data_IF_648083599684
#
_entry.id   IF_648083599684
#
_cell.length_a   1.000
_cell.length_b   1.000
_cell.length_c   1.000
_cell.angle_alpha   90.00
_cell.angle_beta   90.00
_cell.angle_gamma   90.00
#
_symmetry.space_group_name_H-M   'P 1'
#
loop_
_entity.id
_entity.type
_entity.pdbx_description
1 polymer ?
2 non-polymer ?
3 non-polymer ?
4 non-polymer ?
5 non-polymer ?
6 water ?
#
# COMPACT_ATOMS: atom_id res chain seq x y z
N UNK A 18 0.91 2.35 1.87
CA UNK A 18 0.01 3.51 1.87
C UNK A 18 -1.17 3.31 0.97
N UNK A 19 -2.34 3.52 1.57
CA UNK A 19 -3.63 3.26 0.98
C UNK A 19 -4.32 4.53 0.47
N UNK A 20 -3.64 5.69 0.48
CA UNK A 20 -4.30 6.91 0.03
C UNK A 20 -4.57 6.90 -1.48
N UNK A 21 -3.75 6.18 -2.25
CA UNK A 21 -3.93 6.06 -3.70
C UNK A 21 -5.29 5.48 -4.09
N UNK A 22 -6.00 4.90 -3.13
CA UNK A 22 -7.25 4.20 -3.42
C UNK A 22 -8.35 5.20 -3.72
N UNK A 23 -8.83 5.21 -4.96
CA UNK A 23 -9.95 6.05 -5.35
C UNK A 23 -11.25 5.26 -5.49
N UNK A 24 -11.15 4.02 -5.93
CA UNK A 24 -12.31 3.15 -6.03
C UNK A 24 -12.26 2.17 -4.86
N UNK A 25 -13.03 1.11 -4.94
CA UNK A 25 -12.75 0.11 -3.95
C UNK A 25 -13.69 0.17 -2.76
N UNK A 26 -13.97 -1.00 -2.21
CA UNK A 26 -14.97 -1.15 -1.17
C UNK A 26 -14.37 -1.95 -0.02
N UNK A 27 -14.82 -1.64 1.18
CA UNK A 27 -14.14 -2.09 2.40
C UNK A 27 -15.19 -2.58 3.38
N UNK A 28 -14.97 -3.78 3.92
CA UNK A 28 -15.92 -4.41 4.82
C UNK A 28 -15.24 -4.85 6.11
N UNK A 29 -16.01 -4.85 7.20
CA UNK A 29 -15.52 -5.34 8.48
C UNK A 29 -15.84 -6.83 8.54
N UNK A 30 -14.88 -7.62 8.98
CA UNK A 30 -15.08 -9.04 9.27
C UNK A 30 -14.95 -9.23 10.77
N UNK A 31 -15.97 -9.83 11.40
CA UNK A 31 -15.97 -10.04 12.85
C UNK A 31 -16.05 -11.56 13.05
N UNK A 32 -14.99 -12.18 13.56
CA UNK A 32 -14.95 -13.64 13.62
C UNK A 32 -15.17 -14.12 15.05
N UNK A 33 -16.03 -15.14 15.19
CA UNK A 33 -16.14 -15.87 16.44
C UNK A 33 -14.98 -16.81 16.68
N UNK A 34 -14.05 -16.92 15.72
CA UNK A 34 -12.99 -17.92 15.82
C UNK A 34 -11.66 -17.30 15.45
N UNK A 35 -10.75 -17.22 16.39
CA UNK A 35 -9.38 -16.85 16.02
C UNK A 35 -8.70 -17.96 15.22
N UNK A 36 -9.05 -19.23 15.45
CA UNK A 36 -8.50 -20.30 14.64
C UNK A 36 -8.81 -20.12 13.16
N UNK A 37 -10.02 -19.66 12.85
CA UNK A 37 -10.40 -19.47 11.46
C UNK A 37 -9.58 -18.34 10.83
N UNK A 38 -9.24 -17.34 11.62
CA UNK A 38 -8.36 -16.31 11.07
C UNK A 38 -6.97 -16.87 10.82
N UNK A 39 -6.45 -17.69 11.75
CA UNK A 39 -5.12 -18.28 11.52
C UNK A 39 -5.12 -19.14 10.25
N UNK A 40 -6.19 -19.94 10.04
CA UNK A 40 -6.30 -20.73 8.82
C UNK A 40 -6.36 -19.84 7.58
N UNK A 41 -7.04 -18.68 7.68
CA UNK A 41 -7.19 -17.78 6.54
C UNK A 41 -5.85 -17.15 6.16
N UNK A 42 -5.05 -16.79 7.16
CA UNK A 42 -3.69 -16.28 6.90
C UNK A 42 -2.81 -17.36 6.28
N UNK A 43 -2.98 -18.62 6.72
CA UNK A 43 -2.09 -19.67 6.24
C UNK A 43 -2.39 -20.04 4.80
N UNK A 44 -3.67 -20.09 4.42
CA UNK A 44 -4.06 -20.59 3.11
C UNK A 44 -4.69 -19.54 2.21
N UNK A 45 -4.80 -18.29 2.66
CA UNK A 45 -5.29 -17.19 1.80
C UNK A 45 -6.68 -17.46 1.24
N UNK A 46 -7.59 -17.84 2.14
CA UNK A 46 -8.97 -18.13 1.81
C UNK A 46 -9.83 -17.61 2.95
N UNK A 47 -11.08 -17.37 2.64
CA UNK A 47 -12.06 -16.95 3.64
C UNK A 47 -13.43 -17.37 3.16
N UNK A 48 -14.43 -17.21 4.02
CA UNK A 48 -15.82 -17.30 3.66
C UNK A 48 -16.58 -16.52 4.72
N UNK A 49 -17.87 -16.31 4.48
CA UNK A 49 -18.66 -15.47 5.38
C UNK A 49 -19.99 -16.16 5.63
N UNK A 50 -20.93 -15.41 6.20
CA UNK A 50 -22.30 -15.89 6.38
C UNK A 50 -22.96 -16.07 5.02
N UNK A 51 -24.17 -16.63 5.03
CA UNK A 51 -24.93 -16.72 3.77
C UNK A 51 -25.15 -15.34 3.18
N UNK A 52 -25.60 -14.39 3.99
CA UNK A 52 -25.78 -13.02 3.48
C UNK A 52 -24.45 -12.38 3.14
N UNK A 53 -23.44 -12.53 4.00
CA UNK A 53 -22.15 -11.90 3.75
C UNK A 53 -21.50 -12.41 2.47
N UNK A 54 -21.62 -13.71 2.20
CA UNK A 54 -21.09 -14.25 0.95
C UNK A 54 -21.74 -13.59 -0.27
N UNK A 55 -23.06 -13.41 -0.24
CA UNK A 55 -23.72 -12.77 -1.37
C UNK A 55 -23.32 -11.30 -1.45
N UNK A 56 -23.23 -10.60 -0.32
CA UNK A 56 -22.86 -9.19 -0.33
C UNK A 56 -21.47 -8.99 -0.90
N UNK A 57 -20.51 -9.82 -0.46
CA UNK A 57 -19.14 -9.66 -0.92
C UNK A 57 -18.99 -10.09 -2.37
N UNK A 58 -19.71 -11.15 -2.77
CA UNK A 58 -19.67 -11.60 -4.16
C UNK A 58 -20.15 -10.48 -5.09
N UNK A 59 -21.30 -9.89 -4.75
CA UNK A 59 -21.83 -8.80 -5.56
C UNK A 59 -20.84 -7.65 -5.63
N UNK A 60 -20.24 -7.28 -4.50
CA UNK A 60 -19.32 -6.16 -4.48
C UNK A 60 -18.08 -6.45 -5.31
N UNK A 61 -17.51 -7.65 -5.15
CA UNK A 61 -16.34 -8.02 -5.93
C UNK A 61 -16.65 -8.04 -7.42
N UNK A 62 -17.81 -8.61 -7.80
CA UNK A 62 -18.11 -8.73 -9.21
C UNK A 62 -18.41 -7.37 -9.82
N UNK A 63 -19.10 -6.49 -9.08
CA UNK A 63 -19.42 -5.17 -9.60
C UNK A 63 -18.19 -4.30 -9.75
N UNK A 64 -17.08 -4.63 -9.07
CA UNK A 64 -15.86 -3.84 -9.24
C UNK A 64 -15.25 -4.07 -10.62
N UNK A 65 -15.40 -5.29 -11.17
CA UNK A 65 -14.86 -5.67 -12.49
C UNK A 65 -13.38 -5.33 -12.60
N UNK A 66 -12.64 -5.54 -11.50
CA UNK A 66 -11.22 -5.27 -11.47
C UNK A 66 -10.84 -3.80 -11.40
N UNK A 67 -11.81 -2.88 -11.34
CA UNK A 67 -11.51 -1.46 -11.33
C UNK A 67 -11.02 -0.93 -9.98
N UNK A 68 -10.84 -1.78 -8.97
CA UNK A 68 -10.42 -1.37 -7.64
C UNK A 68 -10.62 -2.49 -6.63
N UNK A 69 -9.98 -2.40 -5.46
CA UNK A 69 -9.94 -3.56 -4.55
C UNK A 69 -11.13 -3.66 -3.61
N UNK A 70 -11.39 -4.90 -3.16
CA UNK A 70 -12.25 -5.14 -2.00
C UNK A 70 -11.32 -5.51 -0.85
N UNK A 71 -11.34 -4.70 0.21
CA UNK A 71 -10.53 -4.95 1.39
C UNK A 71 -11.41 -5.43 2.55
N UNK A 72 -10.86 -6.33 3.35
CA UNK A 72 -11.55 -6.88 4.51
C UNK A 72 -10.73 -6.52 5.73
N UNK A 73 -11.36 -5.87 6.71
CA UNK A 73 -10.67 -5.47 7.94
C UNK A 73 -11.12 -6.44 9.02
N UNK A 74 -10.20 -7.26 9.51
CA UNK A 74 -10.54 -8.40 10.36
C UNK A 74 -10.42 -8.07 11.85
N UNK A 75 -11.31 -8.65 12.65
CA UNK A 75 -11.29 -8.50 14.10
C UNK A 75 -11.93 -9.73 14.76
N UNK A 76 -11.25 -10.30 15.75
CA UNK A 76 -11.80 -11.39 16.56
C UNK A 76 -12.74 -10.81 17.61
N UNK A 77 -14.01 -11.26 17.61
CA UNK A 77 -15.00 -10.86 18.59
C UNK A 77 -14.41 -10.90 19.98
N UNK A 78 -14.47 -9.77 20.69
CA UNK A 78 -14.07 -9.69 22.08
C UNK A 78 -12.59 -9.46 22.35
N UNK A 79 -11.74 -9.45 21.31
CA UNK A 79 -10.30 -9.28 21.47
C UNK A 79 -9.90 -7.84 21.77
N UNK A 80 -10.79 -6.88 21.49
CA UNK A 80 -10.44 -5.49 21.67
C UNK A 80 -9.46 -4.96 20.63
N UNK A 81 -9.27 -5.67 19.54
CA UNK A 81 -8.32 -5.16 18.56
C UNK A 81 -8.62 -5.78 17.20
N UNK A 82 -8.29 -5.03 16.15
CA UNK A 82 -8.31 -5.54 14.80
C UNK A 82 -7.00 -6.27 14.61
N UNK A 83 -7.01 -7.31 13.77
CA UNK A 83 -5.82 -8.13 13.60
C UNK A 83 -5.26 -8.12 12.19
N UNK A 84 -5.91 -7.44 11.26
CA UNK A 84 -5.20 -7.17 10.02
C UNK A 84 -6.16 -6.87 8.88
N UNK A 85 -5.62 -6.96 7.68
CA UNK A 85 -6.32 -6.53 6.48
C UNK A 85 -5.98 -7.50 5.36
N UNK A 86 -6.98 -7.86 4.58
CA UNK A 86 -6.77 -8.76 3.45
C UNK A 86 -7.57 -8.24 2.28
N UNK A 87 -7.05 -8.47 1.08
CA UNK A 87 -7.78 -8.13 -0.13
C UNK A 87 -8.50 -9.35 -0.67
N UNK A 88 -9.75 -9.15 -1.08
CA UNK A 88 -10.51 -10.21 -1.72
C UNK A 88 -9.97 -10.40 -3.14
N UNK A 89 -9.71 -11.67 -3.52
CA UNK A 89 -9.01 -11.94 -4.77
C UNK A 89 -9.74 -12.91 -5.69
N UNK A 90 -10.99 -13.28 -5.41
CA UNK A 90 -11.79 -14.04 -6.35
C UNK A 90 -13.25 -13.86 -5.97
N UNK A 91 -14.13 -14.26 -6.88
CA UNK A 91 -15.54 -14.38 -6.53
C UNK A 91 -15.77 -15.59 -5.62
N UNK A 92 -16.99 -15.70 -5.13
CA UNK A 92 -17.37 -16.71 -4.17
C UNK A 92 -17.75 -17.98 -4.92
N UNK A 93 -17.14 -19.09 -4.52
CA UNK A 93 -17.59 -20.44 -4.87
C UNK A 93 -18.50 -20.93 -3.76
N UNK A 94 -19.78 -21.15 -4.07
CA UNK A 94 -20.77 -21.44 -3.05
C UNK A 94 -20.81 -22.91 -2.63
N UNK A 95 -20.22 -23.80 -3.40
CA UNK A 95 -20.34 -25.25 -3.18
C UNK A 95 -18.95 -25.84 -3.06
N UNK A 96 -18.48 -25.95 -1.81
CA UNK A 96 -17.11 -26.34 -1.52
C UNK A 96 -17.14 -27.31 -0.36
N UNK A 97 -15.96 -27.87 -0.06
CA UNK A 97 -15.84 -28.89 0.98
C UNK A 97 -16.40 -28.40 2.31
N UNK A 98 -17.26 -29.21 2.91
CA UNK A 98 -17.86 -28.85 4.19
C UNK A 98 -16.88 -29.08 5.34
N UNK A 99 -17.08 -28.33 6.42
CA UNK A 99 -16.38 -28.61 7.66
C UNK A 99 -14.94 -28.17 7.76
N UNK A 100 -14.48 -27.28 6.89
CA UNK A 100 -13.08 -26.88 6.95
C UNK A 100 -12.84 -25.80 8.00
N UNK A 101 -13.89 -25.15 8.47
CA UNK A 101 -13.78 -24.03 9.41
C UNK A 101 -14.15 -24.52 10.80
N UNK A 102 -14.15 -23.59 11.76
CA UNK A 102 -14.38 -23.94 13.17
C UNK A 102 -15.75 -24.58 13.40
N UNK A 103 -16.73 -24.26 12.57
CA UNK A 103 -18.08 -24.79 12.71
C UNK A 103 -18.60 -25.14 11.32
N UNK A 104 -19.55 -26.08 11.26
CA UNK A 104 -20.04 -26.57 9.97
C UNK A 104 -20.90 -25.54 9.24
N UNK A 105 -21.47 -24.58 9.95
CA UNK A 105 -22.32 -23.57 9.33
C UNK A 105 -21.58 -22.74 8.28
N UNK A 106 -20.24 -22.65 8.35
CA UNK A 106 -19.50 -21.77 7.45
C UNK A 106 -19.33 -22.44 6.09
N UNK A 107 -20.08 -21.98 5.10
CA UNK A 107 -20.10 -22.55 3.76
C UNK A 107 -19.44 -21.60 2.76
N UNK A 108 -18.94 -22.18 1.66
CA UNK A 108 -18.38 -21.40 0.57
C UNK A 108 -16.92 -21.05 0.78
N UNK A 109 -16.35 -20.39 -0.24
CA UNK A 109 -14.94 -20.05 -0.20
C UNK A 109 -14.64 -18.97 -1.22
N UNK A 110 -13.66 -18.13 -0.89
CA UNK A 110 -13.08 -17.22 -1.86
C UNK A 110 -11.63 -16.93 -1.47
N UNK A 111 -10.83 -16.58 -2.47
CA UNK A 111 -9.43 -16.29 -2.20
C UNK A 111 -9.29 -14.89 -1.60
N UNK A 112 -8.30 -14.74 -0.72
CA UNK A 112 -7.92 -13.43 -0.20
C UNK A 112 -6.41 -13.35 -0.24
N UNK A 113 -5.89 -12.14 -0.12
CA UNK A 113 -4.47 -11.91 0.08
C UNK A 113 -4.31 -11.03 1.30
N UNK A 114 -3.71 -11.57 2.35
CA UNK A 114 -3.46 -10.79 3.53
C UNK A 114 -2.39 -9.73 3.28
N UNK A 115 -2.73 -8.48 3.59
CA UNK A 115 -1.86 -7.33 3.33
C UNK A 115 -1.16 -6.85 4.60
N UNK A 116 -1.89 -6.82 5.71
CA UNK A 116 -1.31 -6.55 7.03
C UNK A 116 -1.80 -7.62 7.99
N UNK A 117 -0.88 -8.21 8.73
CA UNK A 117 -1.22 -9.08 9.87
C UNK A 117 -0.64 -8.39 11.09
N UNK A 118 -1.47 -7.69 11.86
CA UNK A 118 -0.99 -6.93 13.00
C UNK A 118 -2.16 -6.53 13.90
N UNK A 119 -1.91 -6.53 15.20
CA UNK A 119 -2.91 -6.17 16.19
C UNK A 119 -2.92 -4.66 16.39
N UNK A 120 -4.09 -4.05 16.20
CA UNK A 120 -4.31 -2.64 16.40
C UNK A 120 -5.43 -2.46 17.42
N UNK A 121 -5.18 -1.81 18.55
CA UNK A 121 -6.23 -1.66 19.57
C UNK A 121 -7.42 -0.86 19.07
N UNK A 122 -8.60 -1.21 19.59
CA UNK A 122 -9.81 -0.47 19.23
C UNK A 122 -9.70 0.99 19.64
N UNK A 123 -8.95 1.28 20.71
CA UNK A 123 -8.77 2.65 21.16
C UNK A 123 -8.18 3.52 20.06
N UNK A 124 -7.41 2.91 19.14
CA UNK A 124 -6.85 3.67 18.04
C UNK A 124 -7.87 4.00 16.96
N UNK A 125 -9.04 3.34 16.98
CA UNK A 125 -9.98 3.38 15.87
C UNK A 125 -11.37 3.89 16.24
N UNK A 126 -11.71 3.97 17.53
CA UNK A 126 -13.13 4.15 17.86
C UNK A 126 -13.63 5.56 17.58
N UNK A 127 -12.74 6.52 17.34
CA UNK A 127 -13.23 7.84 16.97
C UNK A 127 -13.84 7.86 15.59
N UNK A 128 -13.57 6.85 14.77
CA UNK A 128 -14.06 6.81 13.39
C UNK A 128 -15.48 6.24 13.38
N UNK A 129 -16.45 7.06 12.97
CA UNK A 129 -17.85 6.70 13.03
C UNK A 129 -18.42 6.52 11.62
N UNK A 130 -19.40 5.62 11.50
CA UNK A 130 -19.91 5.17 10.21
C UNK A 130 -21.27 5.80 9.95
N UNK A 131 -21.32 6.75 9.00
CA UNK A 131 -22.57 7.44 8.71
C UNK A 131 -23.66 6.53 8.18
N UNK A 132 -23.31 5.37 7.63
CA UNK A 132 -24.28 4.38 7.20
C UNK A 132 -24.69 3.41 8.30
N UNK A 133 -24.14 3.55 9.49
CA UNK A 133 -24.50 2.69 10.61
C UNK A 133 -24.81 3.53 11.84
N UNK A 134 -25.71 4.50 11.67
CA UNK A 134 -26.22 5.33 12.76
C UNK A 134 -25.12 6.09 13.50
N UNK A 135 -24.03 6.42 12.80
CA UNK A 135 -22.89 7.12 13.37
C UNK A 135 -22.24 6.36 14.53
N UNK A 136 -22.39 5.04 14.54
CA UNK A 136 -21.73 4.23 15.55
C UNK A 136 -20.23 4.12 15.27
N UNK A 137 -19.41 3.99 16.32
CA UNK A 137 -17.98 3.78 16.08
C UNK A 137 -17.75 2.58 15.19
N UNK A 138 -16.69 2.66 14.38
CA UNK A 138 -16.37 1.58 13.46
C UNK A 138 -16.01 0.30 14.21
N UNK A 139 -15.55 0.42 15.46
CA UNK A 139 -15.21 -0.69 16.34
C UNK A 139 -16.43 -1.40 16.93
N UNK A 140 -17.63 -0.86 16.71
CA UNK A 140 -18.87 -1.48 17.16
C UNK A 140 -19.66 -2.05 15.99
N UNK A 141 -18.97 -2.49 14.93
CA UNK A 141 -19.63 -3.01 13.76
C UNK A 141 -19.86 -4.52 13.90
N UNK A 142 -20.85 -5.00 13.17
CA UNK A 142 -21.08 -6.43 13.02
C UNK A 142 -20.35 -6.97 11.79
N UNK A 143 -20.21 -8.31 11.75
CA UNK A 143 -19.67 -9.03 10.61
C UNK A 143 -20.26 -8.53 9.30
N UNK A 144 -19.39 -8.25 8.33
CA UNK A 144 -19.71 -7.85 6.94
C UNK A 144 -20.27 -6.42 6.85
N UNK A 145 -20.19 -5.62 7.91
CA UNK A 145 -20.54 -4.20 7.83
C UNK A 145 -19.69 -3.51 6.76
N UNK A 146 -20.32 -2.79 5.85
CA UNK A 146 -19.54 -2.02 4.87
C UNK A 146 -19.17 -0.65 5.43
N UNK A 147 -18.00 -0.18 5.04
CA UNK A 147 -17.41 1.05 5.58
C UNK A 147 -17.35 2.08 4.46
N UNK A 148 -17.87 3.30 4.64
CA UNK A 148 -17.76 4.31 3.58
C UNK A 148 -16.29 4.56 3.28
N UNK A 149 -15.99 4.81 2.00
CA UNK A 149 -14.60 4.85 1.58
C UNK A 149 -13.79 5.89 2.35
N UNK A 150 -14.37 7.06 2.65
CA UNK A 150 -13.55 8.07 3.31
C UNK A 150 -13.22 7.67 4.74
N UNK A 151 -14.13 6.97 5.41
CA UNK A 151 -13.80 6.40 6.71
C UNK A 151 -12.92 5.17 6.59
N UNK A 152 -13.05 4.38 5.52
CA UNK A 152 -12.17 3.24 5.36
C UNK A 152 -10.72 3.68 5.21
N UNK A 153 -10.47 4.73 4.42
CA UNK A 153 -9.09 5.20 4.24
C UNK A 153 -8.51 5.64 5.57
N UNK A 154 -9.30 6.28 6.42
CA UNK A 154 -8.81 6.65 7.74
C UNK A 154 -8.45 5.41 8.56
N UNK A 155 -9.29 4.37 8.54
CA UNK A 155 -8.95 3.14 9.26
C UNK A 155 -7.67 2.54 8.69
N UNK A 156 -7.58 2.46 7.36
CA UNK A 156 -6.43 1.82 6.75
C UNK A 156 -5.14 2.59 7.05
N UNK A 157 -5.20 3.92 6.99
CA UNK A 157 -4.01 4.70 7.33
C UNK A 157 -3.55 4.40 8.75
N UNK A 158 -4.50 4.21 9.67
CA UNK A 158 -4.15 3.99 11.07
C UNK A 158 -3.60 2.58 11.27
N UNK A 159 -4.20 1.58 10.62
CA UNK A 159 -3.68 0.21 10.74
C UNK A 159 -2.26 0.14 10.17
N UNK A 160 -2.07 0.74 9.00
CA UNK A 160 -0.79 0.66 8.30
C UNK A 160 0.34 1.30 9.09
N UNK A 161 0.11 2.46 9.69
CA UNK A 161 1.21 3.11 10.37
C UNK A 161 1.26 2.85 11.86
N UNK A 162 0.34 2.04 12.41
CA UNK A 162 0.40 1.73 13.84
C UNK A 162 1.63 0.91 14.17
N UNK A 163 2.25 1.21 15.31
CA UNK A 163 3.49 0.56 15.71
C UNK A 163 3.47 0.13 17.17
N UNK B 15 3.43 -6.35 11.13
CA UNK B 15 3.99 -7.08 10.01
C UNK B 15 3.28 -6.69 8.74
N UNK B 16 4.06 -6.16 7.79
CA UNK B 16 3.56 -5.60 6.55
C UNK B 16 3.87 -6.55 5.40
N UNK B 17 2.85 -6.88 4.61
CA UNK B 17 3.02 -7.76 3.46
C UNK B 17 2.57 -7.12 2.15
N UNK B 18 2.23 -5.82 2.16
CA UNK B 18 1.72 -5.16 0.97
C UNK B 18 2.61 -5.40 -0.25
N UNK B 19 3.94 -5.35 -0.07
CA UNK B 19 4.85 -5.32 -1.21
C UNK B 19 5.30 -6.69 -1.68
N UNK B 20 5.19 -7.72 -0.84
CA UNK B 20 5.72 -9.03 -1.22
C UNK B 20 5.08 -9.58 -2.48
N UNK B 21 3.88 -9.11 -2.85
CA UNK B 21 3.12 -9.71 -3.95
C UNK B 21 2.80 -8.72 -5.06
N UNK B 22 3.43 -7.55 -5.07
CA UNK B 22 3.28 -6.60 -6.16
C UNK B 22 3.42 -7.30 -7.49
N UNK B 23 2.39 -7.20 -8.32
CA UNK B 23 2.44 -7.82 -9.63
C UNK B 23 2.68 -6.82 -10.74
N UNK B 24 2.46 -5.54 -10.48
CA UNK B 24 2.64 -4.49 -11.46
C UNK B 24 3.37 -3.33 -10.82
N UNK B 25 3.80 -2.40 -11.65
CA UNK B 25 4.42 -1.21 -11.10
C UNK B 25 5.85 -1.05 -11.55
N UNK B 26 6.38 0.15 -11.37
CA UNK B 26 7.75 0.46 -11.72
C UNK B 26 8.35 1.26 -10.58
N UNK B 27 9.65 1.07 -10.35
CA UNK B 27 10.33 1.63 -9.20
C UNK B 27 11.64 2.24 -9.66
N UNK B 28 11.95 3.44 -9.17
CA UNK B 28 13.14 4.17 -9.57
C UNK B 28 13.86 4.70 -8.35
N UNK B 29 15.18 4.75 -8.45
CA UNK B 29 15.99 5.41 -7.43
C UNK B 29 15.99 6.88 -7.75
N UNK B 30 15.83 7.73 -6.73
CA UNK B 30 15.94 9.17 -6.87
C UNK B 30 17.14 9.58 -6.04
N UNK B 31 18.13 10.24 -6.65
CA UNK B 31 19.32 10.69 -5.92
C UNK B 31 19.34 12.21 -5.97
N UNK B 32 19.33 12.84 -4.80
CA UNK B 32 19.31 14.29 -4.69
C UNK B 32 20.56 14.80 -3.98
N UNK B 33 21.16 15.88 -4.49
CA UNK B 33 22.23 16.50 -3.70
C UNK B 33 21.70 17.33 -2.55
N UNK B 34 20.40 17.66 -2.50
CA UNK B 34 19.95 18.79 -1.70
C UNK B 34 18.90 18.40 -0.66
N UNK B 35 19.19 18.66 0.61
CA UNK B 35 18.13 18.50 1.61
C UNK B 35 17.01 19.53 1.42
N UNK B 36 17.31 20.70 0.81
CA UNK B 36 16.23 21.63 0.49
C UNK B 36 15.22 21.02 -0.47
N UNK B 37 15.71 20.32 -1.51
CA UNK B 37 14.78 19.71 -2.45
C UNK B 37 13.90 18.68 -1.74
N UNK B 38 14.51 17.84 -0.88
CA UNK B 38 13.70 16.85 -0.16
C UNK B 38 12.66 17.55 0.69
N UNK B 39 13.05 18.61 1.39
CA UNK B 39 12.10 19.31 2.25
C UNK B 39 10.97 19.92 1.45
N UNK B 40 11.28 20.53 0.30
CA UNK B 40 10.23 21.10 -0.54
C UNK B 40 9.32 20.01 -1.09
N UNK B 41 9.88 18.85 -1.40
CA UNK B 41 9.08 17.76 -1.93
C UNK B 41 8.05 17.29 -0.92
N UNK B 42 8.48 17.09 0.32
CA UNK B 42 7.56 16.64 1.37
C UNK B 42 6.53 17.72 1.67
N UNK B 43 6.94 18.99 1.65
CA UNK B 43 5.99 20.03 2.04
C UNK B 43 4.91 20.23 0.98
N UNK B 44 5.28 20.21 -0.29
CA UNK B 44 4.37 20.54 -1.37
C UNK B 44 4.01 19.34 -2.25
N UNK B 45 4.48 18.14 -1.92
CA UNK B 45 4.11 16.92 -2.66
C UNK B 45 4.38 17.07 -4.15
N UNK B 46 5.61 17.49 -4.47
CA UNK B 46 6.07 17.67 -5.85
C UNK B 46 7.51 17.19 -5.94
N UNK B 47 7.98 16.98 -7.18
CA UNK B 47 9.37 16.63 -7.42
C UNK B 47 9.80 17.10 -8.81
N UNK B 48 11.11 17.13 -9.00
CA UNK B 48 11.72 17.46 -10.28
C UNK B 48 13.11 16.84 -10.32
N UNK B 49 13.45 16.27 -11.46
CA UNK B 49 14.76 15.66 -11.66
C UNK B 49 15.52 16.47 -12.71
N UNK B 50 16.67 15.96 -13.14
CA UNK B 50 17.34 16.50 -14.31
C UNK B 50 16.47 16.35 -15.55
N UNK B 51 16.95 16.86 -16.69
CA UNK B 51 16.20 16.71 -17.93
C UNK B 51 16.14 15.25 -18.37
N UNK B 52 17.26 14.52 -18.23
CA UNK B 52 17.24 13.08 -18.52
C UNK B 52 16.30 12.35 -17.57
N UNK B 53 16.40 12.65 -16.28
CA UNK B 53 15.55 11.96 -15.31
C UNK B 53 14.08 12.19 -15.55
N UNK B 54 13.69 13.45 -15.74
CA UNK B 54 12.27 13.75 -15.92
C UNK B 54 11.71 13.03 -17.15
N UNK B 55 12.50 12.95 -18.22
CA UNK B 55 12.08 12.18 -19.39
C UNK B 55 11.80 10.73 -19.00
N UNK B 56 12.78 10.06 -18.39
CA UNK B 56 12.62 8.66 -18.04
C UNK B 56 11.42 8.45 -17.13
N UNK B 57 11.27 9.28 -16.10
CA UNK B 57 10.14 9.14 -15.20
C UNK B 57 8.83 9.42 -15.91
N UNK B 58 8.79 10.49 -16.71
CA UNK B 58 7.59 10.82 -17.48
C UNK B 58 7.20 9.64 -18.38
N UNK B 59 8.19 9.04 -19.06
CA UNK B 59 7.93 7.87 -19.89
C UNK B 59 7.30 6.75 -19.10
N UNK B 60 7.92 6.35 -17.99
CA UNK B 60 7.42 5.22 -17.22
C UNK B 60 6.03 5.51 -16.65
N UNK B 61 5.79 6.76 -16.23
CA UNK B 61 4.47 7.10 -15.71
C UNK B 61 3.43 7.14 -16.83
N UNK B 62 3.80 7.72 -17.97
CA UNK B 62 2.85 7.81 -19.08
C UNK B 62 2.62 6.44 -19.73
N UNK B 63 3.61 5.55 -19.68
CA UNK B 63 3.39 4.18 -20.16
C UNK B 63 2.62 3.33 -19.18
N UNK B 64 2.53 3.73 -17.91
CA UNK B 64 1.80 2.93 -16.93
C UNK B 64 0.29 3.11 -17.05
N UNK B 65 -0.16 4.30 -17.48
CA UNK B 65 -1.57 4.58 -17.76
C UNK B 65 -2.48 4.23 -16.59
N UNK B 66 -1.99 4.38 -15.36
CA UNK B 66 -2.79 4.08 -14.18
C UNK B 66 -2.92 2.60 -13.83
N UNK B 67 -2.23 1.71 -14.55
CA UNK B 67 -2.35 0.28 -14.28
C UNK B 67 -1.63 -0.15 -13.00
N UNK B 68 -0.62 0.60 -12.57
CA UNK B 68 0.13 0.28 -11.39
C UNK B 68 0.89 1.50 -10.87
N UNK B 69 1.54 1.38 -9.72
CA UNK B 69 2.26 2.54 -9.18
C UNK B 69 3.61 2.75 -9.84
N UNK B 70 4.07 4.00 -9.80
CA UNK B 70 5.46 4.35 -10.01
C UNK B 70 5.99 4.80 -8.65
N UNK B 71 6.88 4.01 -8.07
CA UNK B 71 7.39 4.28 -6.73
C UNK B 71 8.78 4.91 -6.87
N UNK B 72 9.11 5.84 -5.98
CA UNK B 72 10.38 6.56 -6.03
C UNK B 72 11.08 6.34 -4.70
N UNK B 73 12.32 5.80 -4.74
CA UNK B 73 13.13 5.54 -3.55
C UNK B 73 14.18 6.64 -3.39
N UNK B 74 14.02 7.52 -2.40
CA UNK B 74 14.82 8.74 -2.29
C UNK B 74 16.06 8.57 -1.42
N UNK B 75 17.15 9.20 -1.88
CA UNK B 75 18.40 9.17 -1.13
C UNK B 75 19.24 10.40 -1.50
N UNK B 76 19.75 11.09 -0.48
CA UNK B 76 20.54 12.30 -0.67
C UNK B 76 22.00 11.90 -0.86
N UNK B 77 22.59 12.29 -1.99
CA UNK B 77 23.97 11.96 -2.31
C UNK B 77 24.89 12.24 -1.13
N UNK B 78 25.62 11.21 -0.69
CA UNK B 78 26.57 11.33 0.39
C UNK B 78 26.02 11.13 1.78
N UNK B 79 24.70 10.97 1.93
CA UNK B 79 24.10 10.87 3.25
C UNK B 79 24.24 9.49 3.87
N UNK B 80 24.50 8.46 3.08
CA UNK B 80 24.66 7.13 3.61
C UNK B 80 23.36 6.42 3.90
N UNK B 81 22.22 6.99 3.53
CA UNK B 81 20.93 6.35 3.76
C UNK B 81 19.93 6.78 2.70
N UNK B 82 18.88 5.97 2.57
CA UNK B 82 17.66 6.41 1.91
C UNK B 82 16.79 7.17 2.89
N UNK B 83 16.00 8.11 2.37
CA UNK B 83 15.20 8.95 3.26
C UNK B 83 13.69 8.80 3.05
N UNK B 84 13.24 7.98 2.13
CA UNK B 84 11.81 7.77 2.06
C UNK B 84 11.39 7.19 0.73
N UNK B 85 10.07 7.07 0.59
CA UNK B 85 9.46 6.47 -0.58
C UNK B 85 8.24 7.31 -0.93
N UNK B 86 8.14 7.71 -2.17
CA UNK B 86 6.99 8.45 -2.66
C UNK B 86 6.46 7.71 -3.86
N UNK B 87 5.21 7.99 -4.16
CA UNK B 87 4.54 7.51 -5.35
C UNK B 87 4.37 8.69 -6.29
N UNK B 88 4.65 8.46 -7.55
CA UNK B 88 4.51 9.50 -8.56
C UNK B 88 3.04 9.59 -8.93
N UNK B 89 2.49 10.81 -8.98
CA UNK B 89 1.04 10.98 -9.04
C UNK B 89 0.55 11.85 -10.19
N UNK B 90 1.42 12.19 -11.14
CA UNK B 90 1.01 12.91 -12.34
C UNK B 90 2.18 12.86 -13.31
N UNK B 91 1.95 13.34 -14.52
CA UNK B 91 3.02 13.43 -15.51
C UNK B 91 3.88 14.66 -15.27
N UNK B 92 4.97 14.78 -16.04
CA UNK B 92 5.92 15.87 -15.88
C UNK B 92 5.41 17.10 -16.62
N UNK B 93 5.28 18.22 -15.90
CA UNK B 93 5.06 19.52 -16.51
C UNK B 93 6.42 20.17 -16.73
N UNK B 94 6.79 20.34 -17.99
CA UNK B 94 8.14 20.77 -18.32
C UNK B 94 8.29 22.28 -18.32
N UNK B 95 7.19 23.03 -18.40
CA UNK B 95 7.21 24.49 -18.46
C UNK B 95 6.67 25.01 -17.14
N UNK B 96 7.57 25.26 -16.20
CA UNK B 96 7.24 25.72 -14.85
C UNK B 96 8.23 26.79 -14.47
N UNK B 97 8.04 27.35 -13.29
CA UNK B 97 8.92 28.37 -12.77
C UNK B 97 10.27 27.75 -12.40
N UNK B 98 11.33 28.18 -13.08
CA UNK B 98 12.67 27.74 -12.72
C UNK B 98 13.06 28.34 -11.36
N UNK B 99 14.28 28.04 -10.93
CA UNK B 99 14.73 28.46 -9.61
C UNK B 99 14.07 27.75 -8.45
N UNK B 100 13.21 26.76 -8.70
CA UNK B 100 12.51 26.11 -7.60
C UNK B 100 13.44 25.20 -6.81
N UNK B 101 14.38 24.57 -7.48
CA UNK B 101 15.18 23.49 -6.92
C UNK B 101 16.62 23.97 -6.75
N UNK B 102 17.46 23.15 -6.10
CA UNK B 102 18.78 23.66 -5.72
C UNK B 102 19.60 24.08 -6.93
N UNK B 103 19.49 23.36 -8.05
CA UNK B 103 19.98 23.90 -9.31
C UNK B 103 19.03 25.00 -9.76
N UNK B 104 19.49 26.26 -9.66
CA UNK B 104 18.63 27.40 -9.94
C UNK B 104 17.98 27.33 -11.33
N UNK B 105 18.56 26.56 -12.25
CA UNK B 105 18.08 26.51 -13.62
C UNK B 105 17.07 25.41 -13.88
N UNK B 106 16.76 24.58 -12.88
CA UNK B 106 15.84 23.49 -13.10
C UNK B 106 14.43 24.00 -13.32
N UNK B 107 13.77 23.47 -14.34
CA UNK B 107 12.39 23.79 -14.68
C UNK B 107 11.68 22.46 -14.93
N UNK B 108 10.82 22.06 -14.01
CA UNK B 108 10.00 20.88 -14.21
C UNK B 108 9.22 20.55 -12.94
N UNK B 109 8.17 19.76 -13.04
CA UNK B 109 7.34 19.50 -11.87
C UNK B 109 6.40 18.32 -12.10
N UNK B 110 6.30 17.42 -11.13
CA UNK B 110 5.25 16.42 -11.11
C UNK B 110 4.84 16.16 -9.67
N UNK B 111 3.60 15.76 -9.47
CA UNK B 111 3.11 15.51 -8.13
C UNK B 111 3.60 14.17 -7.63
N UNK B 112 3.73 14.07 -6.30
CA UNK B 112 4.02 12.82 -5.63
C UNK B 112 3.19 12.78 -4.36
N UNK B 113 3.11 11.61 -3.77
CA UNK B 113 2.66 11.47 -2.39
C UNK B 113 3.70 10.66 -1.67
N UNK B 114 4.15 11.16 -0.54
CA UNK B 114 5.15 10.46 0.25
C UNK B 114 4.45 9.36 1.05
N UNK B 115 4.93 8.13 0.87
CA UNK B 115 4.40 6.96 1.57
C UNK B 115 5.15 6.70 2.86
N UNK B 116 6.47 6.80 2.79
CA UNK B 116 7.35 6.66 3.93
C UNK B 116 8.26 7.87 3.94
N UNK B 117 8.42 8.51 5.09
CA UNK B 117 9.51 9.45 5.33
C UNK B 117 10.32 8.87 6.47
N UNK B 118 11.46 8.26 6.16
CA UNK B 118 12.29 7.66 7.20
C UNK B 118 13.69 7.37 6.66
N UNK B 119 14.69 7.53 7.52
CA UNK B 119 16.06 7.23 7.12
C UNK B 119 16.33 5.75 7.26
N UNK B 120 17.01 5.18 6.27
CA UNK B 120 17.33 3.75 6.23
C UNK B 120 18.76 3.58 5.72
N UNK B 121 19.66 3.05 6.53
CA UNK B 121 21.08 3.02 6.15
C UNK B 121 21.35 2.20 4.89
N UNK B 122 22.30 2.67 4.08
CA UNK B 122 22.65 1.95 2.86
C UNK B 122 23.06 0.51 3.18
N UNK B 123 23.64 0.30 4.36
CA UNK B 123 24.05 -1.04 4.78
C UNK B 123 22.89 -2.01 4.72
N UNK B 124 21.72 -1.60 5.24
CA UNK B 124 20.57 -2.49 5.26
C UNK B 124 20.08 -2.86 3.86
N UNK B 125 20.65 -2.26 2.82
CA UNK B 125 20.19 -2.50 1.46
C UNK B 125 21.28 -2.90 0.49
N UNK B 126 22.56 -2.88 0.90
CA UNK B 126 23.63 -3.06 -0.08
C UNK B 126 23.56 -4.41 -0.78
N UNK B 127 23.07 -5.45 -0.10
CA UNK B 127 23.11 -6.78 -0.72
C UNK B 127 22.25 -6.88 -1.97
N UNK B 128 21.22 -6.03 -2.13
CA UNK B 128 20.38 -6.10 -3.31
C UNK B 128 21.14 -5.56 -4.51
N UNK B 129 21.23 -6.37 -5.56
CA UNK B 129 22.00 -6.04 -6.75
C UNK B 129 21.09 -5.95 -7.96
N UNK B 130 21.52 -5.17 -8.95
CA UNK B 130 20.66 -4.77 -10.06
C UNK B 130 21.17 -5.37 -11.37
N UNK B 131 20.63 -6.54 -11.72
CA UNK B 131 20.99 -7.21 -12.96
C UNK B 131 20.88 -6.30 -14.18
N UNK B 132 20.13 -5.21 -14.08
CA UNK B 132 20.04 -4.26 -15.18
C UNK B 132 21.14 -3.22 -15.14
N UNK B 133 21.88 -3.13 -14.04
CA UNK B 133 22.99 -2.18 -13.94
C UNK B 133 24.30 -2.90 -13.64
N UNK B 134 24.73 -3.77 -14.56
CA UNK B 134 25.99 -4.51 -14.42
C UNK B 134 26.10 -5.16 -13.05
N UNK B 135 25.01 -5.80 -12.60
CA UNK B 135 24.95 -6.52 -11.33
C UNK B 135 25.36 -5.68 -10.13
N UNK B 136 25.40 -4.35 -10.28
CA UNK B 136 25.84 -3.46 -9.19
C UNK B 136 24.80 -3.40 -8.07
N UNK B 137 25.23 -3.05 -6.84
CA UNK B 137 24.29 -2.94 -5.73
C UNK B 137 23.39 -1.73 -5.87
N UNK B 138 22.38 -1.70 -4.99
CA UNK B 138 21.29 -0.72 -5.14
C UNK B 138 21.65 0.62 -4.51
N UNK B 139 22.37 0.60 -3.39
CA UNK B 139 22.75 1.83 -2.71
C UNK B 139 23.89 2.54 -3.40
N UNK B 140 24.23 2.15 -4.63
CA UNK B 140 25.23 2.80 -5.48
C UNK B 140 24.66 3.15 -6.84
N UNK B 141 23.36 3.37 -6.93
CA UNK B 141 22.75 3.77 -8.20
C UNK B 141 22.88 5.29 -8.41
N UNK B 142 22.74 5.69 -9.66
CA UNK B 142 22.62 7.10 -9.99
C UNK B 142 21.14 7.50 -10.05
N UNK B 143 20.90 8.80 -10.20
CA UNK B 143 19.54 9.32 -10.20
C UNK B 143 18.73 8.70 -11.32
N UNK B 144 17.51 8.30 -11.00
CA UNK B 144 16.55 7.68 -11.91
C UNK B 144 17.04 6.34 -12.48
N UNK B 145 17.94 5.66 -11.79
CA UNK B 145 18.19 4.24 -12.06
C UNK B 145 16.91 3.43 -11.83
N UNK B 146 16.40 2.77 -12.87
CA UNK B 146 15.22 1.93 -12.64
C UNK B 146 15.63 0.63 -11.95
N UNK B 147 14.72 0.10 -11.14
CA UNK B 147 14.94 -1.06 -10.29
C UNK B 147 14.03 -2.18 -10.78
N UNK B 148 14.56 -3.36 -11.12
CA UNK B 148 13.69 -4.46 -11.55
C UNK B 148 12.69 -4.84 -10.47
N UNK B 149 11.46 -5.13 -10.89
CA UNK B 149 10.38 -5.23 -9.92
C UNK B 149 10.70 -6.20 -8.80
N UNK B 150 11.33 -7.33 -9.14
CA UNK B 150 11.63 -8.31 -8.11
C UNK B 150 12.62 -7.76 -7.09
N UNK B 151 13.58 -6.95 -7.54
CA UNK B 151 14.50 -6.36 -6.58
C UNK B 151 13.85 -5.20 -5.83
N UNK B 152 12.97 -4.46 -6.49
CA UNK B 152 12.29 -3.37 -5.80
C UNK B 152 11.48 -3.88 -4.61
N UNK B 153 10.73 -4.98 -4.79
CA UNK B 153 9.95 -5.52 -3.68
C UNK B 153 10.85 -5.84 -2.50
N UNK B 154 12.05 -6.37 -2.79
CA UNK B 154 13.01 -6.62 -1.71
C UNK B 154 13.39 -5.33 -1.00
N UNK B 155 13.71 -4.29 -1.76
CA UNK B 155 14.05 -3.01 -1.16
C UNK B 155 12.87 -2.46 -0.37
N UNK B 156 11.66 -2.48 -0.96
CA UNK B 156 10.52 -1.87 -0.30
C UNK B 156 10.18 -2.56 1.02
N UNK B 157 10.27 -3.88 1.09
CA UNK B 157 9.91 -4.52 2.36
C UNK B 157 10.88 -4.12 3.46
N UNK B 158 12.16 -4.00 3.12
CA UNK B 158 13.16 -3.59 4.11
C UNK B 158 12.84 -2.20 4.64
N UNK B 159 12.54 -1.25 3.74
CA UNK B 159 12.28 0.12 4.18
C UNK B 159 11.05 0.18 5.08
N UNK B 160 10.04 -0.64 4.78
CA UNK B 160 8.79 -0.56 5.54
C UNK B 160 8.96 -1.04 6.98
N UNK B 161 9.87 -1.97 7.23
CA UNK B 161 10.00 -2.61 8.54
C UNK B 161 11.28 -2.21 9.28
N UNK B 162 11.69 -0.95 9.17
CA UNK B 162 12.85 -0.42 9.88
C UNK B 162 12.38 0.50 11.00
N UNK B 163 13.03 0.40 12.16
CA UNK B 163 12.68 1.24 13.30
C UNK B 163 13.72 2.32 13.56
#
# INVERSE_FOLDING_TARGET
MGSSYHHHHHHSSGENLYFQHMKHGRVFIIKSYSEDDIHRSIKYNIWCSTEHGNKRLDAAYRSMNGKGPVYLLFSVNGSGHFCGVAEMKSAVDYNTCAGVWSQDKWKGRFDVRWIFVKDVPNSQLRHIRLENNENKPVTNSRDTQEVPLEKAKQVLKIIASYKHTTS
MGSSYHHHHHHSSGENLYFQHMKHGRVFIIKSYSEDDIHRSIKYNIWCSTEHGNKRLDAAYRSMNGKGPVYLLFSVNGSGHFCGVAEMKSAVDYNTCAGVWSQDKWKGRFDVRWIFVKDVPNSQLRHIRLENNENKPVTNSRDTQEVPLEKAKQVLKIIASYKHTTS
#
